data_IF_350184886638
#
_entry.id   IF_350184886638
#
_cell.length_a   1.000
_cell.length_b   1.000
_cell.length_c   1.000
_cell.angle_alpha   90.00
_cell.angle_beta   90.00
_cell.angle_gamma   90.00
#
_symmetry.space_group_name_H-M   'P 1'
#
loop_
_entity.id
_entity.type
_entity.pdbx_description
1 polymer ?
#
# COMPACT_ATOMS: atom_id res chain seq x y z
N UNK A 1 -5.10 47.28 -17.13
CA UNK A 1 -4.82 46.27 -16.70
C UNK A 1 -4.82 46.09 -14.98
N UNK A 2 -5.22 46.91 -14.34
CA UNK A 2 -5.48 47.12 -12.65
C UNK A 2 -6.49 46.45 -12.53
N UNK A 3 -7.87 47.05 -12.99
CA UNK A 3 -8.87 47.05 -13.06
C UNK A 3 -9.22 45.52 -12.99
N UNK A 4 -8.93 44.97 -13.80
CA UNK A 4 -9.54 43.42 -13.95
C UNK A 4 -9.11 42.93 -13.16
N UNK A 5 -8.05 42.84 -12.03
CA UNK A 5 -7.18 42.04 -11.21
C UNK A 5 -8.02 42.58 -10.18
N UNK A 6 -8.57 43.54 -9.57
CA UNK A 6 -9.25 43.81 -8.38
C UNK A 6 -10.60 43.01 -8.73
N UNK A 7 -10.97 42.95 -9.85
CA UNK A 7 -12.31 42.59 -10.24
C UNK A 7 -12.09 40.88 -9.96
N UNK A 8 -11.44 40.34 -10.19
CA UNK A 8 -10.83 38.72 -10.05
C UNK A 8 -10.24 38.96 -8.58
N UNK A 9 -9.87 39.63 -8.13
CA UNK A 9 -9.91 39.38 -6.19
C UNK A 9 -11.06 39.68 -5.21
N UNK A 10 -12.25 40.38 -6.07
CA UNK A 10 -13.17 40.49 -5.46
C UNK A 10 -13.91 39.43 -5.89
N UNK A 11 -13.66 38.38 -6.70
CA UNK A 11 -14.49 37.12 -6.91
C UNK A 11 -14.03 35.62 -6.15
N UNK A 12 -12.50 35.64 -5.75
CA UNK A 12 -12.19 35.16 -5.04
C UNK A 12 -12.46 35.42 -3.93
N UNK A 13 -13.15 36.69 -3.31
CA UNK A 13 -12.80 36.65 -1.61
C UNK A 13 -13.68 36.06 -0.82
N UNK A 14 -14.86 35.63 -1.80
CA UNK A 14 -15.38 34.05 -1.10
C UNK A 14 -14.81 33.16 -0.37
N UNK A 15 -13.63 33.04 -1.25
CA UNK A 15 -13.32 31.43 -0.97
C UNK A 15 -12.36 31.58 0.40
N UNK A 16 -11.84 32.05 0.75
CA UNK A 16 -11.36 32.90 2.11
C UNK A 16 -12.04 32.79 3.35
N UNK A 17 -13.11 32.46 3.12
CA UNK A 17 -14.34 31.86 4.40
C UNK A 17 -14.35 30.33 4.08
N UNK A 18 -14.16 29.57 3.08
CA UNK A 18 -14.29 28.68 3.36
C UNK A 18 -13.42 27.85 4.15
N UNK A 19 -14.28 27.58 5.00
CA UNK A 19 -13.51 26.20 6.58
C UNK A 19 -13.24 24.95 5.79
N UNK A 20 -11.64 25.16 6.11
CA UNK A 20 -11.31 23.59 5.54
C UNK A 20 -11.23 22.98 6.42
N UNK A 21 -12.49 22.35 7.07
CA UNK A 21 -12.90 21.79 8.27
C UNK A 21 -11.48 20.93 8.49
N UNK A 22 -10.66 21.15 9.48
CA UNK A 22 -9.40 20.53 9.84
C UNK A 22 -9.42 18.74 10.12
N UNK A 23 -9.55 18.05 9.05
CA UNK A 23 -10.25 16.53 9.14
C UNK A 23 -8.98 15.36 9.78
N UNK A 24 -9.34 15.56 11.01
CA UNK A 24 -8.32 14.76 11.87
C UNK A 24 -7.83 13.65 10.64
N UNK A 25 -6.32 13.37 10.95
CA UNK A 25 -5.51 12.05 9.89
C UNK A 25 -6.75 10.96 10.60
N UNK A 26 -7.17 9.76 9.77
CA UNK A 26 -7.77 8.65 10.24
C UNK A 26 -6.44 7.95 10.80
N UNK A 27 -6.77 7.34 11.50
CA UNK A 27 -6.10 6.52 12.40
C UNK A 27 -5.85 5.43 11.58
N UNK A 28 -4.13 4.84 11.80
CA UNK A 28 -3.60 3.92 10.71
C UNK A 28 -3.26 2.56 11.27
N UNK A 29 -3.57 0.73 10.93
CA UNK A 29 -3.22 0.05 11.95
C UNK A 29 -1.55 0.23 11.99
N UNK A 30 -0.82 -0.26 13.26
CA UNK A 30 0.51 -0.47 12.92
C UNK A 30 0.89 -1.37 12.37
N UNK A 31 0.29 -2.70 12.12
CA UNK A 31 0.67 -3.98 11.18
C UNK A 31 0.67 -3.57 9.57
N UNK A 32 -0.52 -3.34 9.18
CA UNK A 32 -0.37 -3.27 7.73
C UNK A 32 -0.45 -1.99 7.35
N UNK A 33 -0.65 -0.40 7.92
CA UNK A 33 -0.54 0.84 7.81
C UNK A 33 -1.51 1.25 7.00
N UNK A 34 -2.59 0.76 6.94
CA UNK A 34 -4.23 0.93 6.50
C UNK A 34 -5.03 1.59 7.44
N UNK A 35 -5.71 2.78 6.94
CA UNK A 35 -6.92 3.36 7.57
C UNK A 35 -7.63 1.89 8.55
N UNK A 36 -8.08 2.25 10.03
CA UNK A 36 -8.64 1.07 10.62
C UNK A 36 -9.69 0.30 10.62
N UNK A 37 -10.75 1.19 10.03
CA UNK A 37 -12.31 1.30 8.89
C UNK A 37 -11.52 0.12 8.09
N UNK A 38 -10.72 -0.08 7.40
CA UNK A 38 -10.34 -1.10 6.07
C UNK A 38 -9.16 -2.20 6.55
N UNK A 39 -8.65 -2.23 7.54
CA UNK A 39 -7.64 -3.19 8.08
C UNK A 39 -8.19 -4.53 7.76
N UNK A 40 -7.29 -5.13 6.87
CA UNK A 40 -7.22 -7.07 7.20
C UNK A 40 -6.40 -7.59 8.27
N UNK A 41 -5.69 -7.00 9.14
CA UNK A 41 -5.00 -7.82 9.82
C UNK A 41 -6.36 -8.53 10.79
N UNK A 42 -7.04 -8.47 11.28
CA UNK A 42 -8.22 -9.05 12.24
C UNK A 42 -8.40 -10.15 11.27
N UNK A 43 -8.52 -10.18 9.72
CA UNK A 43 -8.85 -11.58 8.98
C UNK A 43 -8.02 -12.17 8.84
N UNK A 44 -6.49 -11.85 9.35
CA UNK A 44 -5.26 -12.77 8.70
C UNK A 44 -5.07 -13.45 10.44
N UNK A 45 -6.03 -13.62 11.53
CA UNK A 45 -5.64 -14.07 12.71
C UNK A 45 -4.44 -13.55 13.22
N UNK A 46 -3.90 -14.11 14.90
CA UNK A 46 -2.79 -13.77 15.13
C UNK A 46 -1.60 -14.58 15.07
N UNK A 47 -2.14 -15.56 14.83
CA UNK A 47 -1.12 -16.84 14.83
C UNK A 47 -0.73 -17.16 12.75
N UNK A 48 0.62 -17.41 12.00
CA UNK A 48 0.98 -17.15 10.89
C UNK A 48 0.75 -18.44 10.73
N UNK A 49 0.54 -18.49 9.53
CA UNK A 49 0.27 -20.23 8.73
C UNK A 49 1.73 -20.49 8.37
N UNK A 50 2.00 -21.50 9.05
CA UNK A 50 2.83 -22.68 9.26
C UNK A 50 2.97 -23.14 7.70
N UNK A 51 4.13 -23.02 6.85
CA UNK A 51 4.20 -23.89 5.66
C UNK A 51 5.13 -24.97 5.86
N UNK A 52 4.61 -25.96 5.07
CA UNK A 52 6.25 -27.35 4.72
C UNK A 52 6.87 -26.90 3.64
N UNK A 53 6.24 -25.71 2.71
CA UNK A 53 7.65 -25.51 1.81
C UNK A 53 7.73 -23.73 1.65
N UNK A 54 8.99 -23.33 0.91
CA UNK A 54 9.05 -22.54 0.92
C UNK A 54 8.35 -21.66 -0.14
N UNK A 55 7.81 -20.33 -0.09
CA UNK A 55 6.79 -18.95 -0.64
C UNK A 55 7.55 -18.41 -1.43
N UNK A 56 7.39 -18.50 -2.82
CA UNK A 56 8.37 -17.63 -3.50
C UNK A 56 6.77 -16.60 -4.35
N UNK A 57 7.38 -14.97 -3.59
CA UNK A 57 6.41 -14.10 -3.91
C UNK A 57 6.50 -13.68 -4.86
N UNK A 58 6.49 -13.56 -5.89
CA UNK A 58 6.55 -12.91 -7.20
C UNK A 58 5.86 -11.80 -7.42
N UNK A 59 6.38 -10.27 -7.27
CA UNK A 59 5.61 -9.13 -7.00
C UNK A 59 5.93 -8.39 -7.94
N UNK A 60 5.24 -7.89 -8.80
CA UNK A 60 5.51 -6.64 -10.36
C UNK A 60 5.27 -5.52 -10.00
N UNK A 61 6.60 -4.46 -10.07
CA UNK A 61 6.71 -2.96 -9.84
C UNK A 61 5.77 -1.59 -9.69
N UNK A 62 4.24 -2.60 -10.61
CA UNK A 62 3.17 -1.86 -10.96
C UNK A 62 2.41 -2.48 -9.61
N UNK A 63 2.04 -3.41 -9.29
CA UNK A 63 1.23 -4.13 -7.96
C UNK A 63 1.85 -3.11 -6.85
N UNK A 64 2.94 -3.18 -6.64
CA UNK A 64 3.93 -2.63 -5.50
C UNK A 64 3.24 -1.13 -5.55
N UNK A 65 3.27 -0.72 -6.43
CA UNK A 65 2.41 0.25 -6.58
C UNK A 65 1.25 1.05 -6.02
N UNK A 66 0.01 0.04 -6.16
CA UNK A 66 -1.37 -0.14 -5.76
C UNK A 66 -1.85 -0.11 -4.42
N UNK A 67 -2.32 0.30 -3.90
CA UNK A 67 -3.59 0.65 -2.52
C UNK A 67 -3.52 -1.04 -2.10
N UNK A 68 -4.31 -1.53 -3.35
CA UNK A 68 -4.59 -3.43 -3.48
C UNK A 68 -3.41 -4.38 -3.27
N UNK A 69 -2.68 -4.59 -2.19
CA UNK A 69 -1.85 -5.10 -2.84
C UNK A 69 -1.62 -6.94 -2.16
N UNK A 70 -1.73 -8.05 -2.45
CA UNK A 70 -1.17 -9.14 -2.01
C UNK A 70 0.14 -9.58 -1.17
N UNK A 71 0.67 -8.82 -1.84
CA UNK A 71 2.58 -9.47 -1.46
C UNK A 71 2.44 -9.43 0.07
N UNK A 72 1.83 -7.58 0.78
CA UNK A 72 2.10 -7.42 2.06
C UNK A 72 1.16 -8.17 2.66
N UNK A 73 0.00 -8.91 2.33
CA UNK A 73 -0.99 -9.70 3.35
C UNK A 73 0.08 -11.21 3.57
N UNK A 74 0.68 -11.76 2.53
CA UNK A 74 0.96 -12.94 2.41
C UNK A 74 2.54 -12.58 3.43
N UNK A 75 3.27 -11.66 3.14
CA UNK A 75 4.20 -10.98 4.50
C UNK A 75 3.85 -11.38 5.92
N UNK A 76 2.89 -10.97 5.96
CA UNK A 76 2.07 -10.77 7.60
C UNK A 76 1.84 -12.15 7.56
N UNK A 77 0.95 -12.74 6.70
CA UNK A 77 0.50 -14.13 7.19
C UNK A 77 1.43 -15.50 7.51
N UNK A 78 2.48 -15.04 6.97
CA UNK A 78 3.96 -16.12 6.53
C UNK A 78 4.66 -16.25 7.90
N UNK A 79 5.37 -16.89 8.26
CA UNK A 79 6.65 -17.04 9.32
C UNK A 79 8.00 -16.49 8.37
N UNK A 80 8.33 -15.90 9.29
CA UNK A 80 9.50 -15.03 9.07
C UNK A 80 10.47 -16.28 8.74
N UNK A 81 11.15 -15.88 7.32
CA UNK A 81 12.03 -17.34 6.84
C UNK A 81 11.09 -18.24 6.07
N UNK A 82 9.83 -18.57 5.95
CA UNK A 82 9.05 -19.36 5.13
C UNK A 82 9.36 -18.68 3.40
N UNK A 83 9.52 -17.39 3.39
CA UNK A 83 8.65 -16.67 2.05
C UNK A 83 10.51 -16.12 1.69
N UNK A 84 9.93 -15.74 0.31
CA UNK A 84 11.09 -14.78 -0.01
C UNK A 84 10.20 -13.86 -1.65
N UNK A 85 10.50 -12.68 -1.45
CA UNK A 85 10.28 -11.78 -2.38
C UNK A 85 11.20 -11.60 -3.22
N UNK A 86 10.63 -11.47 -4.94
CA UNK A 86 11.54 -11.42 -5.92
C UNK A 86 10.12 -10.19 -6.74
N UNK A 87 11.10 -8.75 -6.48
CA UNK A 87 10.53 -7.86 -7.70
C UNK A 87 11.08 -7.81 -9.25
N UNK A 88 10.21 -7.92 -10.14
CA UNK A 88 10.69 -7.36 -11.61
C UNK A 88 9.14 -7.28 -12.57
N UNK A 89 9.94 -6.89 -13.37
CA UNK A 89 8.60 -7.01 -14.50
C UNK A 89 8.29 -8.18 -15.51
N UNK A 90 9.46 -8.96 -15.06
CA UNK A 90 8.97 -10.40 -15.81
C UNK A 90 9.80 -11.52 -14.75
N UNK A 91 9.30 -12.49 -14.72
CA UNK A 91 10.48 -13.85 -14.04
C UNK A 91 10.58 -15.18 -14.49
N UNK A 92 11.68 -14.91 -15.36
CA UNK A 92 12.45 -15.89 -15.86
C UNK A 92 13.05 -16.83 -15.30
N UNK A 93 12.85 -18.19 -15.43
CA UNK A 93 13.34 -19.26 -14.75
C UNK A 93 14.83 -18.77 -14.40
N UNK A 94 15.52 -18.47 -14.81
CA UNK A 94 17.19 -18.46 -14.79
C UNK A 94 17.38 -17.06 -13.99
N UNK A 95 16.31 -16.32 -13.84
CA UNK A 95 16.30 -15.25 -12.30
C UNK A 95 16.09 -15.68 -11.34
N UNK A 96 15.37 -16.65 -11.26
CA UNK A 96 14.21 -17.48 -9.94
C UNK A 96 15.27 -18.28 -9.46
N UNK A 97 16.62 -17.91 -8.89
CA UNK A 97 17.44 -19.20 -8.35
C UNK A 97 16.85 -19.70 -6.89
N UNK A 98 15.72 -19.42 -6.84
CA UNK A 98 14.81 -19.80 -5.17
C UNK A 98 13.97 -21.33 -5.88
N UNK A 99 14.46 -21.49 -7.64
CA UNK A 99 13.51 -22.68 -7.59
C UNK A 99 14.00 -23.39 -8.50
N UNK A 100 15.54 -23.36 -8.20
CA UNK A 100 16.60 -24.07 -9.00
C UNK A 100 17.34 -25.62 -8.53
N UNK A 101 16.08 -25.75 -7.41
CA UNK A 101 16.22 -27.57 -6.84
C UNK A 101 15.45 -28.33 -6.39
N UNK A 102 14.26 -28.20 -7.89
CA UNK A 102 13.18 -29.38 -7.98
C UNK A 102 13.70 -30.78 -8.15
#
# INVERSE_FOLDING_TARGET
MAEGIEEELAQLADLTHIEIGRREKRPLCNICSRPVGVCWCWSLGRQRVETSCRVVILQHPHEEKRCLRTAPILQAALPKGAYVEVKGKRFPFSRLVYLENT
#
